data_IF_024650441584
#
_entry.id   IF_024650441584
#
_cell.length_a   1.000
_cell.length_b   1.000
_cell.length_c   1.000
_cell.angle_alpha   90.00
_cell.angle_beta   90.00
_cell.angle_gamma   90.00
#
_symmetry.space_group_name_H-M   'P 1'
#
loop_
_entity.id
_entity.type
_entity.pdbx_description
1 polymer ?
#
# COMPACT_ATOMS: atom_id res chain seq x y z
N UNK A 1 2.64 -4.67 24.72
CA UNK A 1 3.40 -5.00 23.39
C UNK A 1 2.12 -5.82 22.47
N UNK A 2 2.73 -5.31 21.15
CA UNK A 2 2.18 -5.97 20.13
C UNK A 2 1.78 -7.29 19.66
N UNK A 3 0.99 -7.91 19.82
CA UNK A 3 1.39 -9.57 19.43
C UNK A 3 1.75 -9.53 17.91
N UNK A 4 2.71 -10.18 17.44
CA UNK A 4 3.10 -10.82 16.37
C UNK A 4 2.28 -10.94 15.27
N UNK A 5 1.33 -11.54 15.47
CA UNK A 5 -0.06 -11.86 14.45
C UNK A 5 -0.58 -11.15 14.69
N UNK A 6 -0.77 -9.76 15.52
CA UNK A 6 -1.56 -8.72 15.43
C UNK A 6 -1.44 -7.97 14.14
N UNK A 7 -0.22 -7.35 14.29
CA UNK A 7 0.85 -6.75 13.76
C UNK A 7 0.79 -7.26 12.11
N UNK A 8 0.88 -8.49 11.33
CA UNK A 8 0.50 -9.53 10.50
C UNK A 8 -0.48 -9.23 9.72
N UNK A 9 -1.49 -9.19 10.65
CA UNK A 9 -3.35 -9.24 10.34
C UNK A 9 -3.00 -7.87 9.54
N UNK A 10 -2.94 -6.67 10.50
CA UNK A 10 -2.95 -5.15 10.13
C UNK A 10 -2.14 -4.87 8.53
N UNK A 11 -1.16 -5.24 8.69
CA UNK A 11 0.02 -5.04 7.29
C UNK A 11 -1.11 -6.10 6.00
N UNK A 12 -1.43 -7.21 6.51
CA UNK A 12 -1.86 -7.63 5.36
C UNK A 12 -3.51 -6.94 4.73
N UNK A 13 -3.79 -6.43 5.60
CA UNK A 13 -5.31 -5.90 5.52
C UNK A 13 -5.31 -4.43 4.60
N UNK A 14 -4.08 -3.56 5.04
CA UNK A 14 -3.78 -2.18 5.08
C UNK A 14 -3.03 -2.64 3.46
N UNK A 15 -2.26 -3.55 3.33
CA UNK A 15 -1.47 -4.24 2.10
C UNK A 15 -2.48 -4.51 0.59
N UNK A 16 -3.50 -4.99 1.24
CA UNK A 16 -4.12 -5.43 0.27
C UNK A 16 -5.05 -4.63 -0.37
N UNK A 17 -5.66 -3.61 0.82
CA UNK A 17 -6.41 -2.60 0.66
C UNK A 17 -5.73 -1.34 -0.53
N UNK A 18 -4.04 -1.40 -0.24
CA UNK A 18 -3.53 -0.29 -0.88
C UNK A 18 -2.97 -0.95 -2.20
N UNK A 19 -2.95 -2.42 -2.48
CA UNK A 19 -2.89 -3.15 -3.61
C UNK A 19 -4.09 -2.85 -5.01
N UNK A 20 -5.45 -2.87 -4.06
CA UNK A 20 -6.62 -2.71 -4.65
C UNK A 20 -6.49 -1.45 -5.24
N UNK A 21 -6.39 -0.42 -4.41
CA UNK A 21 -6.07 1.00 -4.79
C UNK A 21 -5.56 1.01 -6.12
N UNK A 22 -3.90 0.40 -5.90
CA UNK A 22 -3.12 0.59 -6.10
C UNK A 22 -3.32 -0.14 -8.16
N UNK A 23 -4.53 -0.69 -8.18
CA UNK A 23 -5.02 -1.54 -9.59
C UNK A 23 -5.94 -0.07 -9.94
N UNK A 24 -6.77 0.28 -9.14
CA UNK A 24 -7.62 1.11 -9.75
C UNK A 24 -6.91 2.29 -10.16
N UNK A 25 -6.00 2.76 -9.18
CA UNK A 25 -5.27 4.26 -9.86
C UNK A 25 -4.68 3.80 -11.22
N UNK A 26 -3.95 2.48 -12.22
CA UNK A 26 -3.85 2.34 -12.82
C UNK A 26 -4.85 2.38 -13.94
N UNK A 27 -5.90 1.95 -13.84
CA UNK A 27 -6.94 2.67 -14.52
C UNK A 27 -6.98 3.89 -14.84
N UNK A 28 -6.97 4.60 -14.30
CA UNK A 28 -6.95 6.43 -14.25
C UNK A 28 -5.89 6.67 -15.47
N UNK A 29 -6.10 7.32 -16.47
CA UNK A 29 -4.80 8.09 -17.30
C UNK A 29 -4.26 8.68 -16.60
N UNK A 30 -3.08 9.04 -16.52
CA UNK A 30 -2.45 9.97 -15.50
C UNK A 30 -1.20 10.79 -16.84
N UNK A 31 -1.05 12.31 -16.64
CA UNK A 31 -0.96 13.29 -17.84
C UNK A 31 0.54 12.77 -18.07
N UNK A 32 1.46 12.25 -16.83
CA UNK A 32 2.89 12.64 -17.24
C UNK A 32 3.51 10.59 -17.86
N UNK A 33 4.48 11.03 -18.21
CA UNK A 33 4.62 9.89 -19.02
C UNK A 33 5.70 8.92 -17.55
N UNK A 34 5.43 7.51 -17.34
CA UNK A 34 5.80 7.13 -16.23
C UNK A 34 5.54 7.38 -14.87
N UNK A 35 4.60 8.50 -14.69
CA UNK A 35 3.39 8.89 -13.17
C UNK A 35 2.49 8.40 -13.14
N UNK A 36 2.29 8.46 -11.90
CA UNK A 36 1.00 7.70 -11.20
C UNK A 36 0.13 8.68 -10.16
N UNK A 37 -0.94 8.48 -9.66
CA UNK A 37 -1.53 9.37 -8.59
C UNK A 37 -0.95 9.55 -7.51
N UNK A 38 -0.37 7.68 -6.86
CA UNK A 38 -0.34 7.73 -5.80
C UNK A 38 -1.29 7.96 -4.55
N UNK A 39 -2.94 7.31 -5.00
CA UNK A 39 -3.54 7.14 -4.58
C UNK A 39 -3.72 6.23 -3.29
N UNK A 40 -3.06 5.11 -3.67
CA UNK A 40 -2.99 3.73 -3.21
C UNK A 40 -1.75 4.17 -1.93
N UNK A 41 -0.38 5.25 -1.94
CA UNK A 41 0.33 5.58 -0.83
C UNK A 41 -0.98 6.08 0.55
N UNK A 42 -2.21 6.24 0.36
CA UNK A 42 -2.68 6.83 1.52
C UNK A 42 -2.73 5.39 2.52
N UNK A 43 -2.66 4.41 2.57
CA UNK A 43 -3.07 3.11 3.78
C UNK A 43 -1.15 3.13 4.06
N UNK A 44 -0.29 3.38 3.02
CA UNK A 44 1.36 3.59 3.77
C UNK A 44 1.09 5.16 5.08
N UNK A 45 0.42 6.42 4.55
CA UNK A 45 0.10 7.25 5.66
C UNK A 45 -0.58 6.73 6.63
N UNK A 46 -1.74 5.95 6.44
CA UNK A 46 -2.89 5.71 7.33
C UNK A 46 -2.23 4.80 8.06
N UNK A 47 -0.80 3.87 7.66
CA UNK A 47 -0.11 2.71 8.67
C UNK A 47 1.00 3.32 9.82
N UNK A 48 1.49 4.65 8.71
CA UNK A 48 2.95 5.78 9.41
C UNK A 48 2.00 6.27 10.83
N UNK A 49 0.62 6.56 10.49
CA UNK A 49 -0.04 7.31 11.14
C UNK A 49 -0.64 6.49 12.82
N UNK A 50 -1.37 5.56 12.33
CA UNK A 50 -2.10 4.52 13.59
C UNK A 50 -1.15 3.53 14.33
N UNK A 51 0.36 3.25 13.40
CA UNK A 51 1.23 2.33 14.05
C UNK A 51 2.67 2.39 14.04
N UNK A 52 2.99 3.32 13.25
CA UNK A 52 4.31 3.66 13.35
C UNK A 52 4.73 3.10 11.51
N UNK A 53 6.20 3.83 11.89
CA UNK A 53 7.04 4.10 10.58
C UNK A 53 7.30 2.34 9.91
N UNK A 54 7.17 1.87 11.06
CA UNK A 54 7.79 0.03 10.85
C UNK A 54 6.77 -0.76 9.81
N UNK A 55 5.33 -0.56 10.57
CA UNK A 55 4.44 -0.73 10.04
C UNK A 55 3.73 -0.12 8.29
N UNK A 56 3.97 1.35 8.16
CA UNK A 56 3.83 1.77 6.90
C UNK A 56 5.08 1.27 6.24
N UNK A 57 6.11 1.08 6.15
CA UNK A 57 7.03 0.35 5.29
C UNK A 57 7.03 -1.04 4.38
N UNK A 58 6.45 -1.92 5.96
CA UNK A 58 5.79 -2.86 5.84
C UNK A 58 4.58 -3.23 4.42
N UNK A 59 3.76 -2.32 5.04
CA UNK A 59 2.51 -1.92 4.19
C UNK A 59 2.78 -1.65 2.26
N UNK A 60 4.04 -0.48 2.57
CA UNK A 60 4.14 0.14 1.70
C UNK A 60 4.95 -0.83 0.78
N UNK A 61 5.65 -1.50 0.93
CA UNK A 61 6.63 -3.08 0.53
C UNK A 61 5.59 -4.05 -0.20
N UNK A 62 4.41 -4.75 0.79
CA UNK A 62 3.40 -5.25 -0.05
C UNK A 62 2.60 -4.59 -1.05
N UNK A 63 2.07 -3.44 -1.31
CA UNK A 63 1.29 -3.10 -1.71
C UNK A 63 2.01 -2.38 -2.95
N UNK A 64 3.47 -2.44 -2.97
CA UNK A 64 4.05 -2.11 -4.42
C UNK A 64 4.26 -3.27 -5.10
N UNK A 65 4.76 -4.16 -4.49
CA UNK A 65 5.04 -5.27 -4.85
C UNK A 65 4.46 -6.10 -5.33
N UNK A 66 3.01 -6.40 -4.67
CA UNK A 66 1.67 -6.82 -5.66
C UNK A 66 1.30 -6.35 -6.35
N UNK A 67 1.10 -4.83 -6.27
CA UNK A 67 1.13 -3.91 -7.43
C UNK A 67 1.31 -3.76 -8.73
N UNK A 68 2.84 -4.05 -8.83
CA UNK A 68 3.53 -4.46 -9.78
C UNK A 68 3.58 -5.43 -10.60
N UNK A 69 3.36 -6.48 -9.93
CA UNK A 69 3.30 -7.92 -10.11
C UNK A 69 1.86 -8.28 -11.09
N UNK A 70 0.49 -7.57 -10.33
CA UNK A 70 -0.51 -7.20 -11.52
C UNK A 70 -0.73 -6.90 -12.24
N UNK A 71 -0.07 -5.30 -12.39
CA UNK A 71 -0.03 -4.06 -13.45
C UNK A 71 1.24 -4.70 -14.73
N UNK A 72 2.21 -5.33 -14.27
CA UNK A 72 3.42 -5.60 -15.16
C UNK A 72 4.19 -4.34 -14.87
#
# INVERSE_FOLDING_TARGET
MVNHSVRVVRTALLGAIGTAVYLIETLIPFPLPFGRWGLSNFTVLAAAIAFGTREAVSVALVKSLLGSIFTG
#
